data_IF_047185908065
#
_entry.id   IF_047185908065
#
_cell.length_a   1.000
_cell.length_b   1.000
_cell.length_c   1.000
_cell.angle_alpha   90.00
_cell.angle_beta   90.00
_cell.angle_gamma   90.00
#
_symmetry.space_group_name_H-M   'P 1'
#
loop_
_entity.id
_entity.type
_entity.pdbx_description
1 polymer ?
#
# COMPACT_ATOMS: atom_id res chain seq x y z
N UNK A 1 -34.28 4.06 -6.75
CA UNK A 1 -33.97 4.64 -5.05
C UNK A 1 -33.12 4.22 -4.53
N UNK A 2 -31.35 4.57 -4.85
CA UNK A 2 -30.44 5.03 -4.41
C UNK A 2 -30.07 4.44 -2.68
N UNK A 3 -29.18 4.26 -2.39
CA UNK A 3 -29.28 3.94 -0.70
C UNK A 3 -29.42 5.54 0.36
N UNK A 4 -29.03 5.89 -0.45
CA UNK A 4 -28.95 7.59 0.10
C UNK A 4 -30.11 7.88 -0.19
N UNK A 5 -31.15 8.08 -1.02
CA UNK A 5 -32.23 8.32 -1.05
C UNK A 5 -33.35 7.39 -0.20
N UNK A 6 -33.17 6.25 0.40
CA UNK A 6 -33.60 5.20 1.34
C UNK A 6 -33.50 5.90 2.10
N UNK A 7 -32.38 6.41 3.13
CA UNK A 7 -31.97 6.90 4.12
C UNK A 7 -32.83 8.21 4.33
N UNK A 8 -32.59 9.17 2.99
CA UNK A 8 -33.12 10.20 3.74
C UNK A 8 -34.66 10.30 3.77
N UNK A 9 -35.29 9.24 3.15
CA UNK A 9 -36.79 9.14 3.11
C UNK A 9 -37.21 8.47 4.58
N UNK A 10 -36.56 7.82 4.84
CA UNK A 10 -36.56 7.25 6.72
C UNK A 10 -36.10 8.37 7.92
N UNK A 11 -35.10 9.22 7.29
CA UNK A 11 -34.74 10.12 8.46
C UNK A 11 -36.43 11.12 8.24
N UNK A 12 -36.65 11.28 7.32
CA UNK A 12 -37.45 12.52 7.24
C UNK A 12 -39.08 11.94 7.96
N UNK A 13 -39.30 10.88 7.34
CA UNK A 13 -40.37 10.03 8.07
C UNK A 13 -40.50 9.79 9.60
N UNK A 14 -39.22 9.43 10.30
CA UNK A 14 -39.20 9.09 11.94
C UNK A 14 -38.99 10.50 12.31
N UNK A 15 -38.68 12.07 11.77
CA UNK A 15 -38.92 13.06 12.21
C UNK A 15 -40.25 13.16 12.58
N UNK A 16 -41.28 12.95 11.74
CA UNK A 16 -42.97 12.72 11.81
C UNK A 16 -43.36 12.02 13.39
N UNK A 17 -42.88 11.10 14.12
CA UNK A 17 -43.58 10.34 15.07
C UNK A 17 -42.33 9.81 16.11
N UNK A 18 -41.30 10.70 16.19
CA UNK A 18 -40.44 10.72 17.23
C UNK A 18 -39.88 12.17 17.82
N UNK A 19 -40.16 12.30 19.08
CA UNK A 19 -39.30 13.54 19.64
C UNK A 19 -38.09 13.73 19.42
N UNK A 20 -37.71 15.01 18.74
CA UNK A 20 -36.81 15.38 17.76
C UNK A 20 -35.03 15.33 18.41
N UNK A 21 -35.21 15.21 19.96
CA UNK A 21 -34.15 14.37 20.19
C UNK A 21 -33.60 13.33 19.66
N UNK A 22 -34.28 11.98 19.55
CA UNK A 22 -34.11 11.18 19.25
C UNK A 22 -33.25 11.06 17.93
N UNK A 23 -33.86 11.64 16.67
CA UNK A 23 -33.44 12.46 15.41
C UNK A 23 -31.92 12.46 15.37
N UNK A 24 -32.07 13.55 15.80
CA UNK A 24 -30.57 14.49 16.43
C UNK A 24 -30.08 13.29 16.65
N UNK A 25 -29.97 12.61 17.69
CA UNK A 25 -28.70 11.45 17.85
C UNK A 25 -28.50 10.60 16.74
N UNK A 26 -29.46 10.19 16.14
CA UNK A 26 -29.78 9.06 14.77
C UNK A 26 -28.66 9.90 13.58
N UNK A 27 -29.01 11.39 13.19
CA UNK A 27 -27.82 11.85 12.64
C UNK A 27 -26.81 12.54 13.11
N UNK A 28 -26.04 12.43 14.07
CA UNK A 28 -25.39 12.43 14.62
C UNK A 28 -24.34 11.18 14.56
N UNK A 29 -25.19 9.98 14.77
CA UNK A 29 -24.39 8.66 14.86
C UNK A 29 -23.66 8.74 13.34
N UNK A 30 -24.70 8.92 12.45
CA UNK A 30 -24.84 8.54 10.71
C UNK A 30 -23.28 9.54 10.45
N UNK A 31 -23.03 10.79 10.50
CA UNK A 31 -22.04 11.66 10.56
C UNK A 31 -20.89 11.52 10.93
N UNK A 32 -21.13 10.30 12.20
CA UNK A 32 -19.76 10.01 12.67
C UNK A 32 -19.19 8.94 11.77
N UNK A 33 -20.02 7.82 11.24
CA UNK A 33 -20.25 6.79 10.73
C UNK A 33 -19.85 7.17 9.48
N UNK A 34 -20.09 8.20 8.87
CA UNK A 34 -19.58 8.34 7.39
C UNK A 34 -18.16 9.15 7.24
N UNK A 35 -17.46 9.86 8.23
CA UNK A 35 -16.88 10.66 8.36
C UNK A 35 -15.40 10.04 9.02
N UNK A 36 -15.75 8.28 9.65
CA UNK A 36 -15.10 7.33 9.86
C UNK A 36 -14.62 6.69 8.68
N UNK A 37 -15.45 6.18 8.03
CA UNK A 37 -15.70 5.38 7.25
C UNK A 37 -14.73 6.23 5.63
N UNK A 38 -14.74 7.54 5.77
CA UNK A 38 -14.07 8.45 4.60
C UNK A 38 -12.66 8.28 5.28
N UNK A 39 -12.46 8.34 6.56
CA UNK A 39 -10.90 8.58 6.89
C UNK A 39 -10.18 7.24 6.34
N UNK A 40 -10.68 6.34 7.27
CA UNK A 40 -10.42 4.78 6.22
C UNK A 40 -9.76 4.57 5.21
N UNK A 41 -11.28 5.22 4.05
CA UNK A 41 -10.91 5.35 2.66
C UNK A 41 -9.63 6.36 1.93
N UNK A 42 -9.39 7.21 2.49
CA UNK A 42 -8.50 7.84 2.34
C UNK A 42 -7.19 7.64 3.44
N UNK A 43 -7.06 6.66 3.99
CA UNK A 43 -5.87 5.90 4.75
C UNK A 43 -5.47 5.08 3.35
N UNK A 44 -6.29 4.05 3.26
CA UNK A 44 -6.02 3.25 2.25
C UNK A 44 -5.40 3.54 0.98
N UNK A 45 -6.54 4.59 0.86
CA UNK A 45 -5.52 5.62 -0.84
C UNK A 45 -4.21 6.02 -0.28
N UNK A 46 -3.62 6.13 0.67
CA UNK A 46 -2.18 7.19 0.63
C UNK A 46 -1.10 5.64 1.30
N UNK A 47 -1.72 4.70 1.98
CA UNK A 47 -0.22 3.54 2.02
C UNK A 47 -0.58 2.29 0.88
N UNK A 48 -1.84 2.37 -0.49
CA UNK A 48 -1.23 1.88 -1.73
C UNK A 48 -0.58 3.37 -2.39
N UNK A 49 -0.77 3.92 -2.82
CA UNK A 49 0.07 5.31 -3.31
C UNK A 49 1.77 5.04 -2.79
N UNK A 50 1.91 5.57 -1.76
CA UNK A 50 3.32 5.46 -1.23
C UNK A 50 4.01 4.44 -1.58
N UNK A 51 2.69 2.70 -1.26
CA UNK A 51 3.55 1.60 -1.43
C UNK A 51 3.99 1.44 -2.71
N UNK A 52 2.98 1.90 -3.90
CA UNK A 52 2.90 1.03 -5.16
C UNK A 52 4.34 2.17 -5.43
N UNK A 53 3.79 3.62 -5.66
CA UNK A 53 4.88 4.68 -6.06
C UNK A 53 6.56 4.24 -5.79
N UNK A 54 6.95 3.31 -4.61
CA UNK A 54 8.20 3.63 -4.25
C UNK A 54 8.94 1.85 -5.03
N UNK A 55 7.55 1.08 -5.05
CA UNK A 55 7.83 -0.24 -5.65
C UNK A 55 8.50 0.43 -7.14
N UNK A 56 7.59 1.16 -8.04
CA UNK A 56 6.83 1.09 -8.66
C UNK A 56 8.50 1.94 -9.42
N UNK A 57 8.43 3.16 -8.75
CA UNK A 57 10.08 4.08 -9.09
C UNK A 57 11.39 3.45 -8.86
N UNK A 58 11.37 3.51 -7.64
CA UNK A 58 12.87 2.88 -7.17
C UNK A 58 13.05 1.52 -6.64
N UNK A 59 12.08 0.32 -7.52
CA UNK A 59 12.38 -1.23 -7.51
C UNK A 59 12.60 -1.48 -8.49
N UNK A 60 11.52 -0.79 -9.15
CA UNK A 60 10.94 -1.30 -10.60
C UNK A 60 11.92 -0.40 -11.78
N UNK A 61 10.97 0.82 -12.18
CA UNK A 61 11.55 1.93 -13.65
C UNK A 61 12.88 2.14 -13.76
N UNK A 62 13.48 2.88 -12.14
CA UNK A 62 15.07 3.14 -12.47
C UNK A 62 16.12 2.33 -12.43
N UNK A 63 15.87 0.82 -11.68
CA UNK A 63 16.76 0.03 -12.03
C UNK A 63 16.57 -1.14 -13.25
N UNK A 64 15.43 -0.92 -14.00
CA UNK A 64 15.33 -1.41 -15.17
C UNK A 64 16.13 -0.26 -16.23
N UNK A 65 15.84 0.54 -16.38
CA UNK A 65 16.51 1.25 -16.88
C UNK A 65 18.31 1.34 -17.12
N UNK A 66 18.30 2.12 -15.55
CA UNK A 66 19.90 1.59 -15.48
C UNK A 66 20.20 1.12 -14.36
N UNK A 67 20.57 -0.20 -14.13
CA UNK A 67 20.49 -0.70 -13.12
C UNK A 67 22.25 -0.22 -12.30
N UNK A 68 23.17 -0.10 -12.68
CA UNK A 68 24.32 0.20 -12.31
C UNK A 68 24.34 1.51 -11.63
N UNK A 69 24.12 2.38 -12.43
CA UNK A 69 23.72 3.98 -11.59
C UNK A 69 22.80 3.94 -10.28
N UNK A 70 21.54 3.30 -10.80
CA UNK A 70 20.38 3.39 -9.74
C UNK A 70 20.80 2.12 -8.72
N UNK A 71 21.51 1.24 -8.85
CA UNK A 71 21.71 0.68 -7.53
C UNK A 71 22.67 1.24 -6.55
N UNK A 72 23.52 1.79 -6.72
CA UNK A 72 24.74 2.38 -6.32
C UNK A 72 24.28 3.92 -5.78
N UNK A 73 23.10 4.58 -6.13
CA UNK A 73 22.63 5.54 -5.15
C UNK A 73 21.95 5.15 -4.36
N UNK A 74 20.68 4.20 -4.97
CA UNK A 74 19.51 3.68 -3.57
C UNK A 74 20.06 2.85 -3.00
N UNK A 75 21.02 2.08 -3.29
CA UNK A 75 21.46 0.89 -2.33
C UNK A 75 22.94 0.70 -1.69
N UNK A 76 23.47 1.70 -2.69
CA UNK A 76 25.32 1.70 -2.15
C UNK A 76 26.07 0.94 -2.52
N UNK A 77 25.45 -0.59 -3.50
CA UNK A 77 25.51 -1.63 -4.05
C UNK A 77 26.46 -1.16 -5.51
N UNK A 78 27.78 -1.42 -5.53
CA UNK A 78 28.66 -1.88 -6.59
C UNK A 78 27.92 -2.86 -7.88
N UNK A 79 27.31 -2.72 -8.97
CA UNK A 79 27.14 -3.42 -10.15
C UNK A 79 28.43 -3.55 -10.61
N UNK A 80 28.56 -4.74 -11.16
CA UNK A 80 29.54 -5.38 -12.14
C UNK A 80 28.80 -4.87 -13.56
N UNK A 81 29.97 -4.22 -14.53
CA UNK A 81 29.15 -4.15 -15.90
C UNK A 81 29.16 -5.15 -16.81
N UNK A 82 28.71 -6.71 -16.00
CA UNK A 82 28.21 -7.93 -16.34
C UNK A 82 27.37 -8.02 -17.17
N UNK A 83 27.39 -8.85 -18.10
CA UNK A 83 25.82 -8.93 -18.83
C UNK A 83 24.82 -9.71 -18.38
N UNK A 84 25.17 -10.85 -17.56
CA UNK A 84 24.12 -12.11 -16.98
C UNK A 84 23.92 -11.39 -15.95
N UNK A 85 24.78 -10.78 -14.91
CA UNK A 85 24.02 -9.67 -13.66
C UNK A 85 23.30 -9.17 -14.28
N UNK A 86 23.59 -7.90 -14.97
CA UNK A 86 22.44 -6.96 -15.55
C UNK A 86 21.27 -7.34 -15.76
N UNK A 87 20.97 -8.93 -16.71
CA UNK A 87 19.78 -9.06 -17.02
C UNK A 87 19.38 -9.63 -15.47
N UNK A 88 19.76 -10.13 -14.63
CA UNK A 88 19.07 -10.61 -13.54
C UNK A 88 19.07 -9.27 -12.94
N UNK A 89 19.71 -8.24 -12.83
CA UNK A 89 18.64 -7.27 -12.05
C UNK A 89 17.84 -6.46 -12.77
N UNK A 90 17.94 -6.24 -14.30
CA UNK A 90 16.75 -6.38 -14.91
C UNK A 90 15.26 -7.26 -14.40
N UNK A 91 15.25 -8.33 -15.14
CA UNK A 91 14.49 -8.99 -14.34
C UNK A 91 13.54 -9.42 -13.34
N UNK A 92 14.22 -8.89 -11.95
CA UNK A 92 13.81 -8.84 -10.88
C UNK A 92 13.33 -6.79 -10.64
N UNK A 93 13.89 -6.23 -11.63
CA UNK A 93 13.20 -4.65 -11.51
C UNK A 93 11.85 -4.66 -12.44
N UNK A 94 11.82 -5.58 -13.64
CA UNK A 94 10.72 -5.65 -14.27
C UNK A 94 9.21 -6.33 -13.12
N UNK A 95 9.98 -7.14 -12.49
CA UNK A 95 8.86 -7.96 -11.61
C UNK A 95 8.22 -6.92 -10.34
N UNK A 96 8.88 -6.04 -10.38
CA UNK A 96 9.02 -5.13 -9.24
C UNK A 96 8.02 -3.44 -9.66
N UNK A 97 8.33 -3.37 -11.19
CA UNK A 97 7.68 -2.19 -11.73
C UNK A 97 6.26 -2.71 -12.08
N UNK A 98 6.12 -3.96 -12.40
CA UNK A 98 4.62 -4.22 -12.15
C UNK A 98 3.60 -4.67 -11.10
N UNK A 99 4.35 -5.26 -10.34
CA UNK A 99 4.06 -5.10 -8.71
C UNK A 99 3.37 -3.90 -8.58
N UNK A 100 4.26 -2.76 -8.33
CA UNK A 100 3.92 -1.39 -8.70
C UNK A 100 2.64 -0.21 -9.15
N UNK A 101 2.30 -1.46 -10.30
CA UNK A 101 1.41 -0.88 -11.16
C UNK A 101 -0.01 -1.61 -10.34
N UNK A 102 -0.09 -2.78 -9.71
CA UNK A 102 -1.54 -3.43 -9.50
C UNK A 102 -1.06 -2.94 -7.98
N UNK A 103 0.22 -2.73 -7.55
CA UNK A 103 -0.69 -1.95 -6.42
C UNK A 103 -1.50 -0.64 -6.75
N UNK A 104 -0.82 0.20 -7.01
CA UNK A 104 -1.13 1.32 -7.84
C UNK A 104 -2.61 1.08 -8.35
N UNK A 105 -3.34 0.17 -9.06
CA UNK A 105 -4.51 0.02 -9.86
C UNK A 105 -5.58 -0.04 -8.59
N UNK A 106 -5.12 -0.65 -7.65
CA UNK A 106 -6.26 -0.92 -6.41
C UNK A 106 -7.19 0.16 -6.05
N UNK A 107 -5.97 1.67 -6.03
CA UNK A 107 -6.47 2.75 -6.26
C UNK A 107 -8.04 3.20 -6.82
N UNK A 108 -7.72 2.72 -8.23
CA UNK A 108 -8.16 3.61 -9.40
C UNK A 108 -9.83 2.26 -9.01
N UNK A 109 -9.30 1.02 -9.00
CA UNK A 109 -9.89 -0.05 -9.24
C UNK A 109 -10.35 -0.81 -8.02
N UNK A 110 -11.99 -0.87 -7.72
CA UNK A 110 -12.02 -1.01 -6.26
C UNK A 110 -12.08 -2.79 -6.11
N UNK A 111 -11.90 -3.57 -7.11
CA UNK A 111 -12.26 -4.64 -6.83
C UNK A 111 -10.71 -5.55 -6.97
N UNK A 112 -9.56 -4.72 -6.92
CA UNK A 112 -8.58 -4.82 -6.79
C UNK A 112 -7.77 -4.41 -5.51
N UNK A 113 -8.41 -4.16 -4.70
CA UNK A 113 -7.89 -2.90 -3.42
C UNK A 113 -7.14 -4.27 -2.52
N UNK A 114 -7.91 -5.33 -2.88
CA UNK A 114 -7.64 -6.41 -1.59
C UNK A 114 -6.83 -7.25 -2.19
N UNK A 115 -6.28 -7.39 -3.65
CA UNK A 115 -5.05 -8.17 -4.14
C UNK A 115 -3.74 -6.75 -4.27
N UNK A 116 -4.29 -5.46 -4.31
CA UNK A 116 -3.34 -4.33 -4.43
C UNK A 116 -2.37 -4.47 -2.98
N UNK A 117 -3.45 -4.70 -1.79
CA UNK A 117 -2.78 -4.68 -0.62
C UNK A 117 -2.31 -6.48 -0.39
N UNK A 118 -2.66 -7.39 -0.85
CA UNK A 118 -1.62 -8.48 -1.18
C UNK A 118 -0.81 -8.79 -1.48
N UNK A 119 -0.29 -7.78 -2.51
CA UNK A 119 0.92 -7.84 -3.66
C UNK A 119 1.98 -7.17 -2.73
N UNK A 120 1.65 -5.83 -2.30
CA UNK A 120 2.23 -5.16 -1.32
C UNK A 120 2.98 -5.79 -0.16
N UNK A 121 2.13 -6.60 0.48
CA UNK A 121 2.23 -7.26 1.52
C UNK A 121 3.22 -7.98 0.93
N UNK A 122 3.34 -9.27 0.26
CA UNK A 122 4.32 -9.88 -0.45
C UNK A 122 6.02 -9.36 -0.52
N UNK A 123 5.36 -8.53 -1.27
CA UNK A 123 7.09 -7.59 -1.58
C UNK A 123 7.58 -6.74 -0.30
N UNK A 124 6.59 -6.12 -0.06
CA UNK A 124 7.70 -5.82 1.42
C UNK A 124 8.53 -6.53 2.31
N UNK A 125 7.23 -7.41 2.76
CA UNK A 125 7.75 -8.09 4.01
C UNK A 125 8.70 -9.17 3.43
N UNK A 126 8.15 -9.87 1.78
CA UNK A 126 9.27 -11.21 1.29
C UNK A 126 10.49 -10.15 1.00
N UNK A 127 10.71 -8.93 0.95
CA UNK A 127 12.08 -8.53 1.22
C UNK A 127 12.82 -7.94 2.29
N UNK A 128 11.76 -7.86 3.55
CA UNK A 128 11.96 -7.36 4.62
C UNK A 128 12.59 -9.13 5.86
N UNK A 129 12.14 -10.35 5.15
CA UNK A 129 12.14 -11.47 5.86
C UNK A 129 13.70 -11.98 5.20
N UNK A 130 13.72 -11.53 3.78
CA UNK A 130 14.93 -12.53 2.91
C UNK A 130 16.30 -11.26 3.52
N UNK A 131 15.99 -10.12 3.70
CA UNK A 131 17.38 -9.11 4.25
C UNK A 131 17.65 -9.52 5.94
N UNK A 132 16.30 -9.93 6.38
CA UNK A 132 16.77 -10.07 8.04
C UNK A 132 17.44 -11.27 8.09
N UNK A 133 17.15 -12.38 7.58
CA UNK A 133 17.93 -13.76 7.32
C UNK A 133 19.12 -13.46 6.94
N UNK A 134 19.26 -12.62 5.48
CA UNK A 134 20.55 -12.43 4.73
C UNK A 134 21.37 -11.53 5.88
N UNK A 135 20.99 -10.74 6.97
CA UNK A 135 21.84 -9.50 8.36
C UNK A 135 21.97 -10.52 8.87
N UNK A 136 21.47 -11.82 9.11
CA UNK A 136 21.98 -13.00 10.57
C UNK A 136 23.11 -14.18 9.58
N UNK A 137 22.81 -14.02 8.52
CA UNK A 137 23.85 -15.59 7.84
C UNK A 137 24.97 -14.81 7.27
N UNK A 138 24.73 -13.87 6.63
CA UNK A 138 25.97 -12.96 5.77
C UNK A 138 26.49 -11.53 6.30
N UNK A 139 25.71 -11.19 7.07
CA UNK A 139 25.95 -9.54 8.18
C UNK A 139 25.53 -8.72 7.84
N UNK A 140 26.10 -7.82 8.52
CA UNK A 140 25.24 -6.47 8.33
C UNK A 140 25.78 -5.62 7.42
N UNK A 141 24.82 -5.58 6.46
CA UNK A 141 24.93 -4.19 5.44
C UNK A 141 25.05 -3.38 5.41
N UNK A 142 25.36 -2.18 4.52
CA UNK A 142 25.34 -0.94 4.62
C UNK A 142 23.91 0.12 5.22
N UNK A 143 24.42 1.12 5.76
CA UNK A 143 23.16 2.23 6.12
C UNK A 143 21.89 2.29 4.81
N UNK A 144 22.01 2.24 3.61
CA UNK A 144 21.21 2.49 2.93
C UNK A 144 20.38 1.11 3.26
N UNK A 145 20.89 -0.24 2.74
CA UNK A 145 20.11 -1.34 2.82
C UNK A 145 18.99 -1.62 4.29
N UNK A 146 20.12 -0.94 5.32
CA UNK A 146 19.37 -0.78 6.11
C UNK A 146 17.98 -0.36 6.61
N UNK A 147 18.40 1.20 6.21
CA UNK A 147 16.68 2.27 6.08
C UNK A 147 16.27 1.45 5.39
N UNK A 148 16.56 0.59 3.84
CA UNK A 148 15.42 0.10 3.18
C UNK A 148 14.72 -1.00 4.22
N UNK A 149 15.25 -2.24 4.98
CA UNK A 149 14.59 -2.80 5.50
C UNK A 149 13.30 -2.32 6.86
N UNK A 150 13.78 -1.69 7.09
CA UNK A 150 13.29 -0.59 8.20
C UNK A 150 11.66 -0.06 7.33
N UNK A 151 12.12 0.46 6.31
CA UNK A 151 10.87 1.17 5.25
C UNK A 151 9.88 -0.24 4.90
N UNK A 152 10.54 -0.74 4.44
CA UNK A 152 10.11 -2.31 4.10
C UNK A 152 8.99 -2.85 5.29
N UNK A 153 9.41 -3.16 6.59
CA UNK A 153 9.04 -3.41 7.48
C UNK A 153 7.99 -2.46 8.08
N UNK A 154 8.19 -1.14 7.84
CA UNK A 154 6.65 -0.18 7.92
C UNK A 154 5.51 -0.41 7.17
N UNK A 155 6.27 -0.41 5.62
CA UNK A 155 4.85 -0.59 4.61
C UNK A 155 4.30 -1.45 4.64
N UNK A 156 4.77 -2.72 4.68
CA UNK A 156 4.56 -3.82 5.15
C UNK A 156 3.92 -4.47 5.96
N UNK A 157 4.15 -3.77 7.74
CA UNK A 157 2.92 -3.73 7.93
C UNK A 157 1.64 -2.97 8.23
N UNK A 158 1.96 -1.84 7.44
CA UNK A 158 0.82 -0.61 7.14
C UNK A 158 -0.38 -1.37 6.24
N UNK A 159 -0.17 -2.03 5.14
CA UNK A 159 -0.71 -2.76 4.31
C UNK A 159 -1.39 -3.46 4.71
N UNK A 160 -0.41 -4.63 5.44
CA UNK A 160 -1.16 -5.78 6.46
C UNK A 160 -2.69 -5.41 7.23
N UNK A 161 -2.44 -4.22 7.78
CA UNK A 161 -3.02 -3.39 8.49
C UNK A 161 -4.54 -3.07 7.81
N UNK A 162 -4.09 -2.44 6.45
CA UNK A 162 -5.09 -2.07 5.80
C UNK A 162 -6.15 -2.97 5.11
N UNK A 163 -5.51 -4.28 4.82
CA UNK A 163 -6.07 -5.49 4.19
C UNK A 163 -6.92 -6.21 5.10
N UNK A 164 -6.62 -6.60 6.51
CA UNK A 164 -7.40 -6.93 7.51
C UNK A 164 -8.49 -5.99 7.56
N UNK A 165 -8.10 -4.53 8.14
CA UNK A 165 -9.37 -3.54 7.90
C UNK A 165 -10.16 -3.72 6.56
N UNK A 166 -9.94 -4.50 5.60
CA UNK A 166 -10.54 -4.12 4.25
C UNK A 166 -11.26 -5.76 4.63
N UNK A 167 -11.29 -6.55 5.09
CA UNK A 167 -11.80 -8.05 5.38
C UNK A 167 -12.61 -8.33 6.30
N UNK A 168 -12.79 -7.26 7.38
CA UNK A 168 -13.74 -7.13 8.99
C UNK A 168 -14.58 -6.09 8.83
#
# INVERSE_FOLDING_TARGET
MTYEELLLYFSIKTLKYSGASFVIKLNLVYIIINKKHLKMEIFNIIVLLISGLLVFTFAGVLRLINPIKNYLKNTGIKLENEVNLLSEARGMSSVMMFGGIIIVSGIFIPKMTIISFAVAILLFLGYAFGRSLSIVLDGKPNKLIIQGVISEFVLGALNVFCLVNALV
#
